data_IF_502537290319
#
_entry.id   IF_502537290319
#
_cell.length_a   1.000
_cell.length_b   1.000
_cell.length_c   1.000
_cell.angle_alpha   90.00
_cell.angle_beta   90.00
_cell.angle_gamma   90.00
#
_symmetry.space_group_name_H-M   'P 1'
#
loop_
_entity.id
_entity.type
_entity.pdbx_description
1 polymer ?
#
# COMPACT_ATOMS: atom_id res chain seq x y z
N UNK A 1 -5.83 0.76 -4.17
CA UNK A 1 -5.36 0.03 -3.11
C UNK A 1 -5.83 -0.21 -1.76
N UNK A 2 -6.05 1.07 -1.09
CA UNK A 2 -6.20 1.68 -0.17
C UNK A 2 -8.19 1.06 -0.24
N UNK A 3 -8.80 1.42 -1.16
CA UNK A 3 -9.97 1.01 -1.57
C UNK A 3 -10.23 -0.72 -1.50
N UNK A 4 -9.30 -1.38 -2.17
CA UNK A 4 -9.43 -2.99 -2.26
C UNK A 4 -9.45 -3.31 -0.85
N UNK A 5 -8.81 -2.64 0.39
CA UNK A 5 -8.86 -3.48 1.39
C UNK A 5 -10.13 -2.94 1.83
N UNK A 6 -10.86 -2.03 1.66
CA UNK A 6 -12.23 -2.02 2.64
C UNK A 6 -12.02 -0.40 2.86
N UNK A 7 -10.82 0.30 3.02
CA UNK A 7 -11.04 1.62 3.40
C UNK A 7 -11.90 2.41 2.83
N UNK A 8 -12.72 3.65 3.69
CA UNK A 8 -13.71 4.95 3.40
C UNK A 8 -12.47 5.73 2.44
N UNK A 9 -13.32 6.61 1.67
CA UNK A 9 -12.73 7.92 1.15
C UNK A 9 -11.81 8.57 2.14
N UNK A 10 -12.21 8.79 3.33
CA UNK A 10 -11.20 9.95 4.56
C UNK A 10 -10.15 8.57 4.32
N UNK A 11 -9.75 7.61 5.27
CA UNK A 11 -8.74 6.84 4.58
C UNK A 11 -7.81 6.94 3.67
N UNK A 12 -8.32 6.30 2.29
CA UNK A 12 -8.21 6.68 1.32
C UNK A 12 -6.86 7.51 0.95
N UNK A 13 -7.41 9.17 1.47
CA UNK A 13 -6.86 10.14 0.99
C UNK A 13 -5.70 10.29 1.90
N UNK A 14 -5.69 9.87 3.59
CA UNK A 14 -4.69 9.68 4.65
C UNK A 14 -3.49 8.83 3.65
N UNK A 15 -3.99 7.69 3.85
CA UNK A 15 -2.98 7.01 2.80
C UNK A 15 -2.37 7.03 1.91
N UNK A 16 -2.92 8.05 0.76
CA UNK A 16 -2.19 8.63 0.03
C UNK A 16 -1.23 9.69 0.16
N UNK A 17 -1.68 10.47 1.35
CA UNK A 17 -0.40 11.60 1.67
C UNK A 17 0.59 10.83 2.81
N UNK A 18 0.23 9.95 3.55
CA UNK A 18 1.23 9.40 3.85
C UNK A 18 2.25 8.41 2.75
N UNK A 19 1.72 7.77 1.97
CA UNK A 19 2.83 7.04 0.72
C UNK A 19 3.43 8.05 0.04
N UNK A 20 2.87 9.58 -0.23
CA UNK A 20 3.45 10.48 -1.09
C UNK A 20 4.99 10.70 -0.47
N UNK A 21 4.51 11.00 1.16
CA UNK A 21 5.99 11.23 1.82
C UNK A 21 6.53 10.19 2.47
N UNK A 22 5.89 9.27 2.01
CA UNK A 22 7.41 8.03 2.56
C UNK A 22 8.02 7.40 1.34
N UNK A 23 7.05 8.40 0.17
CA UNK A 23 8.18 7.25 -1.41
C UNK A 23 8.86 8.52 -1.64
N UNK A 24 9.02 10.12 -1.47
CA UNK A 24 9.77 11.25 -1.32
C UNK A 24 10.78 11.26 -0.49
N UNK A 25 10.64 10.59 0.68
CA UNK A 25 11.90 10.32 1.31
C UNK A 25 13.07 9.47 1.21
N UNK A 26 11.81 8.12 0.70
CA UNK A 26 12.73 7.24 -0.02
C UNK A 26 13.64 7.42 -0.95
N UNK A 27 13.20 8.30 -2.00
CA UNK A 27 14.34 8.87 -3.18
C UNK A 27 14.73 9.73 -2.97
N UNK A 28 14.79 10.47 -1.92
CA UNK A 28 15.87 11.81 -1.43
C UNK A 28 17.10 10.74 -0.85
N UNK A 29 16.70 9.51 -0.15
CA UNK A 29 17.39 8.94 0.78
C UNK A 29 18.77 8.19 -0.14
N UNK A 30 17.48 7.62 -1.28
CA UNK A 30 18.15 6.67 -2.61
C UNK A 30 19.55 8.04 -3.21
N UNK A 31 18.85 8.96 -3.51
CA UNK A 31 19.41 10.09 -3.89
C UNK A 31 21.12 10.75 -3.36
N UNK A 32 21.04 10.51 -2.01
CA UNK A 32 22.12 10.57 -1.04
C UNK A 32 23.03 9.61 -0.68
N UNK A 33 23.08 8.24 -1.78
CA UNK A 33 23.63 6.90 -1.74
C UNK A 33 23.75 6.48 -0.98
N UNK A 34 22.38 6.62 0.29
CA UNK A 34 22.37 5.41 1.45
C UNK A 34 21.95 3.83 0.96
N UNK A 35 22.49 3.09 2.24
CA UNK A 35 21.49 1.67 1.70
C UNK A 35 20.24 1.44 1.31
N UNK A 36 20.04 1.12 0.00
CA UNK A 36 18.21 0.63 -0.56
C UNK A 36 17.70 -0.03 0.62
N UNK A 37 18.06 -0.65 0.78
CA UNK A 37 16.87 -1.82 2.20
C UNK A 37 16.83 -0.99 3.56
N UNK A 38 17.81 0.13 4.28
CA UNK A 38 17.51 0.97 4.60
C UNK A 38 16.68 2.35 4.49
N UNK A 39 17.40 2.60 3.14
CA UNK A 39 15.76 3.46 3.05
C UNK A 39 14.57 3.35 2.40
N UNK A 40 13.97 1.47 2.42
CA UNK A 40 13.01 0.76 2.51
C UNK A 40 12.50 1.05 3.69
N UNK A 41 13.26 0.46 4.75
CA UNK A 41 12.86 0.10 6.14
C UNK A 41 12.44 1.88 6.81
N UNK A 42 13.03 3.03 6.46
CA UNK A 42 12.91 4.77 7.08
C UNK A 42 11.78 4.64 6.31
N UNK A 43 11.62 4.31 4.50
CA UNK A 43 10.17 4.91 4.35
C UNK A 43 9.16 4.45 4.83
N UNK A 44 9.19 2.72 4.98
CA UNK A 44 7.71 1.70 5.71
C UNK A 44 7.19 2.76 7.04
N UNK A 45 8.83 3.15 7.97
CA UNK A 45 8.44 3.57 9.33
C UNK A 45 7.18 4.69 9.02
N UNK A 46 8.33 5.36 8.18
CA UNK A 46 7.70 7.08 8.23
C UNK A 46 6.56 7.36 7.65
N UNK A 47 6.26 6.30 6.65
CA UNK A 47 4.69 6.25 5.71
C UNK A 47 3.76 6.03 7.07
N UNK A 48 3.92 5.27 7.78
CA UNK A 48 3.47 3.93 8.74
C UNK A 48 3.03 5.50 9.70
N UNK A 49 3.83 5.80 10.41
CA UNK A 49 4.16 7.27 11.24
C UNK A 49 2.93 8.11 10.73
N UNK A 50 3.13 8.87 9.69
CA UNK A 50 2.54 9.68 9.39
C UNK A 50 1.26 9.03 9.19
N UNK A 51 0.66 7.72 8.23
CA UNK A 51 -0.61 7.34 8.56
C UNK A 51 -1.77 6.51 9.79
N UNK A 52 -0.58 6.88 10.79
CA UNK A 52 -1.29 6.75 12.11
C UNK A 52 -1.58 8.16 12.52
N UNK A 53 -0.36 9.16 12.75
CA UNK A 53 -0.71 10.79 13.08
C UNK A 53 -2.28 11.18 12.41
N UNK A 54 -1.95 10.95 11.09
CA UNK A 54 -3.32 11.81 10.54
C UNK A 54 -4.68 10.54 10.82
N UNK A 55 -4.94 8.94 11.02
CA UNK A 55 -6.03 8.52 11.92
C UNK A 55 -6.06 9.05 13.52
N UNK A 56 -5.00 9.58 13.78
CA UNK A 56 -5.33 10.13 15.45
C UNK A 56 -6.02 11.56 15.23
N UNK A 57 -5.38 12.43 14.15
CA UNK A 57 -6.20 13.41 14.14
C UNK A 57 -7.71 13.42 13.32
N UNK A 58 -7.60 12.38 12.87
CA UNK A 58 -9.74 11.93 12.48
C UNK A 58 -10.03 11.66 13.82
N UNK A 59 -9.99 11.14 14.75
CA UNK A 59 -10.58 10.62 15.51
C UNK A 59 -10.32 12.11 17.20
N UNK A 60 -9.90 12.95 16.79
CA UNK A 60 -9.89 13.80 18.05
C UNK A 60 -10.49 14.82 18.13
N UNK A 61 -11.03 15.33 19.14
CA UNK A 61 -11.67 16.68 20.05
C UNK A 61 -11.71 17.64 18.87
N UNK A 62 -10.76 17.95 18.04
CA UNK A 62 -10.73 19.06 17.66
C UNK A 62 -10.94 19.01 16.14
N UNK A 63 -11.44 17.45 15.56
CA UNK A 63 -12.27 17.63 14.30
C UNK A 63 -13.88 16.99 14.91
N UNK A 64 -14.26 16.84 16.08
CA UNK A 64 -15.59 16.58 16.60
C UNK A 64 -16.35 17.64 16.76
N UNK A 65 -15.66 19.13 16.94
CA UNK A 65 -15.88 20.11 17.59
C UNK A 65 -15.98 21.03 16.17
N UNK A 66 -15.90 20.56 15.06
CA UNK A 66 -15.72 21.01 13.68
C UNK A 66 -17.60 21.00 13.43
N UNK A 67 -17.65 21.82 12.20
CA UNK A 67 -19.25 21.68 11.77
C UNK A 67 -19.34 20.24 11.29
N UNK A 68 -20.42 19.95 10.89
CA UNK A 68 -20.66 18.32 10.49
C UNK A 68 -20.90 18.01 9.48
N UNK A 69 -20.41 19.22 8.58
CA UNK A 69 -20.24 18.56 7.10
C UNK A 69 -18.68 18.44 6.90
N UNK A 70 -17.79 19.37 8.07
CA UNK A 70 -16.18 19.66 7.90
C UNK A 70 -15.88 18.12 8.71
N UNK A 71 -16.77 17.60 10.13
CA UNK A 71 -16.15 16.45 10.64
C UNK A 71 -16.53 15.00 9.45
N UNK A 72 -17.59 15.44 9.08
CA UNK A 72 -17.56 14.05 8.09
C UNK A 72 -16.66 13.80 6.97
N UNK A 73 -16.13 14.82 6.21
CA UNK A 73 -15.08 14.56 5.57
C UNK A 73 -13.83 14.27 6.78
N UNK A 74 -13.41 14.35 7.28
CA UNK A 74 -12.17 14.36 8.28
C UNK A 74 -12.53 13.16 9.20
N UNK A 75 -13.47 12.48 9.65
CA UNK A 75 -13.33 11.45 10.25
C UNK A 75 -13.75 10.24 9.07
N UNK A 76 -12.66 8.96 9.96
CA UNK A 76 -12.45 7.67 9.41
C UNK A 76 -12.94 6.87 9.79
N UNK A 77 -14.15 5.58 9.49
CA UNK A 77 -14.93 4.27 10.47
C UNK A 77 -13.60 3.35 10.30
N UNK A 78 -12.53 3.87 8.96
CA UNK A 78 -11.53 2.83 9.32
C UNK A 78 -10.03 3.22 9.47
N UNK A 79 -9.77 3.97 10.72
CA UNK A 79 -8.89 4.13 11.06
C UNK A 79 -7.22 3.43 10.98
N UNK A 80 -6.86 2.25 10.72
CA UNK A 80 -6.10 1.58 11.05
C UNK A 80 -5.78 1.00 9.45
N UNK A 81 -6.65 0.75 8.33
CA UNK A 81 -6.26 0.40 7.11
C UNK A 81 -5.32 1.51 6.25
N UNK A 82 -4.96 3.01 7.00
CA UNK A 82 -4.32 3.14 6.23
C UNK A 82 -2.64 3.13 6.50
N UNK A 83 -2.07 2.40 7.27
CA UNK A 83 -1.41 1.71 8.11
C UNK A 83 -0.60 1.43 6.86
N UNK A 84 -1.25 0.46 6.68
CA UNK A 84 -0.92 -0.64 5.35
C UNK A 84 -0.88 -0.17 4.16
N UNK A 85 -2.22 0.68 3.81
CA UNK A 85 -1.97 0.73 2.51
C UNK A 85 -1.15 1.74 1.97
N UNK A 86 -0.45 2.33 3.11
CA UNK A 86 0.48 3.15 2.40
C UNK A 86 1.99 3.02 2.38
N UNK A 87 2.13 1.96 2.75
CA UNK A 87 3.49 1.29 2.62
C UNK A 87 3.17 0.20 1.03
N UNK A 88 2.34 0.02 0.60
CA UNK A 88 2.12 -1.25 -0.58
C UNK A 88 2.78 -0.62 -1.95
N UNK A 89 3.25 0.70 -2.21
CA UNK A 89 4.39 1.49 -2.80
C UNK A 89 6.17 0.65 -2.45
N UNK A 90 5.96 -0.13 -1.75
CA UNK A 90 6.79 -0.94 -1.42
C UNK A 90 7.03 -1.97 -1.53
N UNK A 91 6.41 -2.36 -2.37
CA UNK A 91 5.77 -3.98 -2.31
C UNK A 91 6.90 -4.27 -3.87
N UNK A 92 8.05 -5.58 -4.11
CA UNK A 92 8.36 -5.70 -4.90
C UNK A 92 7.62 -6.56 -5.62
N UNK A 93 6.70 -6.21 -6.62
CA UNK A 93 6.42 -6.58 -7.47
C UNK A 93 6.85 -7.51 -8.48
N UNK A 94 7.41 -6.44 -9.42
CA UNK A 94 8.25 -6.95 -10.42
C UNK A 94 9.61 -7.59 -10.17
N UNK A 95 10.15 -7.44 -8.80
CA UNK A 95 11.24 -8.47 -8.76
C UNK A 95 10.66 -9.87 -8.35
N UNK A 96 9.65 -10.27 -7.61
CA UNK A 96 8.86 -10.86 -7.37
C UNK A 96 8.94 -11.81 -8.82
N UNK A 97 8.01 -11.06 -9.66
CA UNK A 97 7.86 -11.65 -11.29
C UNK A 97 8.87 -12.10 -12.27
N UNK A 98 10.22 -11.42 -11.87
CA UNK A 98 11.36 -11.70 -12.71
C UNK A 98 11.89 -12.76 -11.49
N UNK A 99 11.78 -12.50 -10.12
CA UNK A 99 12.53 -14.37 -9.90
C UNK A 99 12.05 -15.26 -10.29
N UNK A 100 10.28 -15.47 -10.40
CA UNK A 100 9.48 -16.80 -11.18
C UNK A 100 9.97 -16.80 -12.43
N UNK A 101 9.61 -15.54 -13.35
CA UNK A 101 10.12 -16.04 -14.72
C UNK A 101 11.78 -16.50 -14.80
N UNK A 102 12.91 -16.14 -14.29
CA UNK A 102 14.05 -16.42 -14.81
C UNK A 102 14.11 -18.16 -13.60
N UNK A 103 13.23 -18.54 -13.01
CA UNK A 103 13.80 -19.93 -12.15
C UNK A 103 12.47 -20.69 -13.52
N UNK A 104 11.89 -20.47 -13.90
CA UNK A 104 10.96 -20.81 -15.19
C UNK A 104 11.73 -21.34 -16.18
N UNK A 105 12.37 -20.47 -16.35
CA UNK A 105 13.04 -20.04 -18.15
C UNK A 105 14.67 -21.25 -17.64
N UNK A 106 15.04 -21.98 -16.75
CA UNK A 106 15.59 -23.04 -15.75
C UNK A 106 17.37 -21.58 -15.74
N UNK A 107 17.15 -20.32 -15.42
CA UNK A 107 18.11 -19.39 -15.00
C UNK A 107 17.93 -19.38 -13.77
N UNK A 108 18.13 -20.51 -12.92
CA UNK A 108 17.73 -20.47 -11.76
C UNK A 108 18.62 -19.67 -10.57
N UNK A 109 20.19 -19.79 -11.15
CA UNK A 109 21.46 -18.95 -10.35
C UNK A 109 20.65 -17.51 -10.50
N UNK A 110 20.29 -16.81 -11.13
CA UNK A 110 19.92 -15.27 -11.46
C UNK A 110 18.66 -15.66 -10.85
N UNK A 111 17.49 -16.60 -11.12
CA UNK A 111 16.30 -16.24 -9.99
C UNK A 111 16.75 -16.36 -8.42
N UNK A 112 17.71 -17.21 -8.15
CA UNK A 112 17.94 -17.60 -6.27
C UNK A 112 18.37 -16.31 -6.26
N UNK A 113 19.33 -15.39 -6.98
CA UNK A 113 19.76 -13.74 -6.54
C UNK A 113 18.68 -12.84 -6.05
N UNK A 114 17.78 -12.87 -7.65
CA UNK A 114 16.48 -11.98 -7.37
C UNK A 114 15.76 -12.37 -6.31
N UNK A 115 15.72 -13.74 -6.30
CA UNK A 115 14.53 -14.48 -5.14
C UNK A 115 15.28 -13.69 -3.69
N UNK A 116 16.73 -14.03 -3.17
CA UNK A 116 16.92 -13.49 -2.17
C UNK A 116 16.79 -11.72 -2.20
N UNK A 117 17.23 -11.55 -3.35
CA UNK A 117 17.37 -9.66 -2.67
C UNK A 117 15.81 -8.92 -2.29
N UNK A 118 14.51 -9.95 -3.31
CA UNK A 118 12.98 -9.84 -2.85
C UNK A 118 12.72 -10.06 -1.57
N UNK A 119 13.51 -10.93 -0.75
CA UNK A 119 12.72 -11.20 0.71
C UNK A 119 13.60 -10.27 1.48
N UNK A 120 14.92 -9.55 1.42
CA UNK A 120 15.03 -8.80 1.77
C UNK A 120 14.56 -7.60 1.66
N UNK A 121 14.32 -6.91 0.86
CA UNK A 121 13.30 -6.05 0.63
C UNK A 121 11.59 -5.84 1.42
N UNK A 122 11.04 -7.28 1.17
CA UNK A 122 10.08 -7.21 2.38
C UNK A 122 10.10 -7.21 3.42
N UNK A 123 11.25 -8.07 4.12
CA UNK A 123 12.03 -7.83 5.13
C UNK A 123 12.25 -6.52 5.92
N UNK A 124 12.92 -5.99 5.33
CA UNK A 124 13.45 -4.56 5.59
C UNK A 124 12.30 -3.43 5.46
N UNK A 125 11.07 -3.78 4.42
CA UNK A 125 9.67 -2.99 4.69
C UNK A 125 8.73 -3.17 6.01
N UNK A 126 9.00 -4.85 6.39
CA UNK A 126 8.33 -5.25 7.50
C UNK A 126 9.02 -4.78 8.68
N UNK A 127 10.26 -4.85 8.95
CA UNK A 127 10.70 -4.01 9.92
C UNK A 127 10.39 -2.60 10.15
N UNK A 128 10.28 -1.96 9.28
CA UNK A 128 9.95 -0.49 9.03
C UNK A 128 8.57 -0.65 9.65
N UNK A 129 6.96 -1.35 9.43
CA UNK A 129 6.43 -1.41 9.73
C UNK A 129 6.29 -1.62 11.31
N UNK A 130 6.69 -2.67 11.58
CA UNK A 130 6.82 -2.92 12.97
C UNK A 130 7.42 -2.46 13.95
N UNK A 131 8.56 -1.59 13.85
CA UNK A 131 9.29 -0.31 14.58
C UNK A 131 7.82 0.41 14.87
N UNK A 132 7.47 1.13 13.93
CA UNK A 132 6.71 2.18 13.63
C UNK A 132 5.47 1.85 14.47
N UNK A 133 4.96 0.23 14.48
CA UNK A 133 3.39 -0.16 15.08
C UNK A 133 3.94 0.01 16.67
N UNK A 134 5.33 -0.40 16.97
CA UNK A 134 5.86 -0.94 18.42
C UNK A 134 6.09 0.84 18.99
N UNK A 135 6.47 1.85 18.47
CA UNK A 135 6.48 2.97 18.37
C UNK A 135 5.38 3.87 18.57
N UNK A 136 4.17 3.18 18.10
CA UNK A 136 2.83 3.67 18.01
C UNK A 136 1.71 3.31 19.63
N UNK A 137 2.83 2.20 19.46
CA UNK A 137 1.73 1.40 21.02
C UNK A 137 0.56 0.62 20.37
N UNK A 138 0.50 0.51 19.55
CA UNK A 138 -0.58 -0.40 18.87
C UNK A 138 -0.85 -1.47 19.04
N UNK A 139 -1.62 -2.38 20.05
CA UNK A 139 -1.08 -3.56 20.21
C UNK A 139 -2.12 -4.48 19.58
N UNK A 140 -3.77 -3.94 18.83
CA UNK A 140 -4.82 -4.33 18.46
C UNK A 140 -4.55 -4.28 16.80
N UNK A 141 -3.57 -4.05 15.84
CA UNK A 141 -3.88 -3.78 14.76
C UNK A 141 -4.58 -4.48 14.13
N UNK A 142 -4.40 -5.81 14.46
CA UNK A 142 -4.62 -7.29 13.52
C UNK A 142 -5.90 -7.37 13.83
N UNK A 143 -6.63 -7.19 15.01
CA UNK A 143 -7.66 -7.39 15.32
C UNK A 143 -9.02 -6.74 15.02
N UNK A 144 -8.56 -5.37 14.53
CA UNK A 144 -9.19 -4.15 14.40
C UNK A 144 -9.12 -3.84 12.60
N UNK A 145 -8.24 -4.60 12.20
CA UNK A 145 -8.42 -4.78 10.82
C UNK A 145 -9.31 -5.61 9.65
N UNK A 146 -10.62 -5.36 9.76
CA UNK A 146 -12.00 -5.77 9.35
C UNK A 146 -11.76 -5.27 7.43
N UNK A 147 -11.58 -6.50 6.80
CA UNK A 147 -12.05 -6.90 5.49
C UNK A 147 -13.42 -6.61 4.98
N UNK A 148 -13.99 -6.25 5.64
CA UNK A 148 -15.42 -5.72 5.71
C UNK A 148 -15.40 -4.95 4.36
N UNK A 149 -16.33 -5.35 3.01
CA UNK A 149 -16.32 -3.97 1.73
C UNK A 149 -17.80 -2.96 2.06
N UNK A 150 -16.54 -1.47 2.16
CA UNK A 150 -17.47 -0.79 2.62
C UNK A 150 -17.94 0.09 0.90
N UNK A 151 -17.81 -0.76 -0.41
CA UNK A 151 -18.25 0.10 -1.89
C UNK A 151 -18.86 -1.12 -2.06
N UNK A 152 -19.92 -0.98 -2.91
CA UNK A 152 -19.97 -1.63 -4.10
C UNK A 152 -19.52 -2.03 -4.80
N UNK A 153 -19.03 -3.45 -5.46
CA UNK A 153 -18.03 -4.14 -6.00
C UNK A 153 -17.75 -3.50 -7.62
N UNK A 154 -18.19 -2.71 -8.20
CA UNK A 154 -17.69 -1.82 -9.06
C UNK A 154 -17.45 -0.36 -8.92
N UNK A 155 -17.39 -0.42 -7.88
CA UNK A 155 -16.19 0.80 -7.06
C UNK A 155 -14.80 -0.03 -6.77
N UNK A 156 -14.53 -1.10 -6.56
CA UNK A 156 -13.46 -1.95 -6.40
C UNK A 156 -12.89 -2.60 -7.59
N UNK A 157 -13.77 -2.73 -8.64
CA UNK A 157 -13.12 -2.93 -10.25
C UNK A 157 -12.50 -1.75 -10.79
N UNK A 158 -12.95 -0.38 -11.19
CA UNK A 158 -12.54 0.74 -11.12
C UNK A 158 -11.51 0.94 -10.38
N UNK A 159 -11.26 0.99 -9.37
CA UNK A 159 -10.00 1.39 -8.02
C UNK A 159 -8.59 0.13 -8.76
N UNK A 160 -9.50 -0.87 -9.03
CA UNK A 160 -8.39 -2.34 -9.52
C UNK A 160 -7.92 -1.89 -10.45
N UNK A 161 -8.33 -1.26 -11.75
CA UNK A 161 -8.08 -0.46 -12.81
C UNK A 161 -6.89 0.52 -12.96
N UNK A 162 -7.35 1.59 -12.05
CA UNK A 162 -6.81 2.69 -11.54
C UNK A 162 -5.30 2.51 -10.79
N UNK A 163 -5.57 1.09 -10.13
CA UNK A 163 -4.22 0.60 -9.54
C UNK A 163 -3.48 0.18 -10.33
N UNK A 164 -3.48 -0.60 -10.96
CA UNK A 164 -2.94 -1.46 -12.04
C UNK A 164 -2.36 -0.29 -12.94
N UNK A 165 -3.07 0.80 -13.80
CA UNK A 165 -2.43 1.54 -14.44
C UNK A 165 -1.55 2.43 -13.38
N UNK A 166 -1.72 2.31 -12.47
CA UNK A 166 -0.77 3.36 -11.69
C UNK A 166 0.57 2.85 -11.28
N UNK A 167 0.70 1.45 -11.05
CA UNK A 167 1.93 0.81 -10.89
C UNK A 167 2.36 0.68 -12.13
N UNK A 168 2.14 0.46 -13.15
CA UNK A 168 2.59 0.53 -14.56
C UNK A 168 3.25 1.69 -14.97
N UNK A 169 2.90 2.62 -14.78
CA UNK A 169 3.58 3.91 -14.73
C UNK A 169 4.84 4.34 -13.82
N UNK A 170 4.39 3.67 -12.27
CA UNK A 170 6.50 3.56 -11.99
C UNK A 170 6.68 3.29 -12.42
N UNK A 171 6.74 1.35 -13.26
CA UNK A 171 7.40 1.04 -13.72
C UNK A 171 8.16 1.34 -15.76
N UNK A 172 7.44 2.80 -15.91
CA UNK A 172 7.81 2.84 -17.16
C UNK A 172 6.97 2.35 -18.49
N UNK A 173 5.67 1.48 -17.95
CA UNK A 173 5.21 0.52 -19.21
C UNK A 173 4.89 1.60 -20.58
N UNK A 174 4.89 1.12 -21.40
CA UNK A 174 4.20 1.57 -22.41
C UNK A 174 2.95 2.18 -22.43
N UNK A 175 2.28 3.14 -22.57
CA UNK A 175 1.17 4.01 -22.22
C UNK A 175 0.27 3.17 -23.02
N UNK A 176 0.24 2.79 -24.37
CA UNK A 176 -0.28 2.08 -25.09
C UNK A 176 -1.24 0.93 -24.88
N UNK A 177 -0.42 0.10 -23.76
CA UNK A 177 -0.97 -1.08 -23.07
C UNK A 177 -1.34 -1.17 -21.90
N UNK A 178 -1.41 0.05 -20.95
CA UNK A 178 -2.14 0.62 -19.91
C UNK A 178 -3.50 -0.15 -19.73
N UNK A 179 -4.23 -0.16 -20.48
CA UNK A 179 -5.82 -0.85 -20.98
C UNK A 179 -5.31 -1.95 -20.51
N UNK A 180 -4.64 -3.42 -20.99
CA UNK A 180 -4.27 -4.76 -20.54
C UNK A 180 -4.14 -5.28 -19.64
N UNK A 181 -3.26 -4.36 -18.38
CA UNK A 181 -3.28 -4.29 -17.16
C UNK A 181 -4.57 -3.55 -16.51
N UNK A 182 -4.86 -2.54 -17.03
CA UNK A 182 -6.56 -2.21 -15.90
C UNK A 182 -7.54 -3.41 -15.96
N UNK A 183 -7.27 -4.12 -17.16
CA UNK A 183 -8.15 -5.17 -17.75
C UNK A 183 -7.88 -6.71 -16.64
N UNK A 184 -6.54 -6.73 -16.43
CA UNK A 184 -6.35 -8.12 -15.89
C UNK A 184 -5.97 -7.25 -14.28
N UNK A 185 -6.49 -6.16 -13.94
CA UNK A 185 -6.71 -5.92 -12.30
C UNK A 185 -8.02 -5.70 -12.36
N UNK A 186 -8.92 -5.28 -13.01
CA UNK A 186 -10.36 -6.12 -12.63
C UNK A 186 -10.67 -7.47 -12.65
N UNK A 187 -10.01 -8.23 -13.61
CA UNK A 187 -10.22 -9.71 -13.34
C UNK A 187 -9.91 -10.51 -12.18
N UNK A 188 -8.51 -9.94 -11.74
CA UNK A 188 -7.78 -10.53 -10.73
C UNK A 188 -9.49 -9.65 -9.07
N UNK A 189 -9.52 -8.73 -9.32
CA UNK A 189 -10.58 -8.17 -8.00
C UNK A 189 -11.57 -8.93 -8.44
N UNK A 190 -12.10 -9.11 -9.10
CA UNK A 190 -13.36 -10.00 -9.13
C UNK A 190 -13.56 -11.22 -9.10
N UNK A 191 -12.05 -11.74 -9.82
CA UNK A 191 -12.31 -13.44 -8.97
C UNK A 191 -11.90 -13.60 -7.57
N UNK A 192 -11.03 -12.67 -7.08
CA UNK A 192 -10.87 -12.64 -5.90
C UNK A 192 -12.48 -12.65 -4.56
N UNK A 193 -13.47 -11.66 -5.30
CA UNK A 193 -14.25 -10.99 -4.89
C UNK A 193 -15.64 -12.52 -4.57
N UNK A 194 -15.53 -13.09 -6.03
CA UNK A 194 -16.32 -14.33 -6.30
C UNK A 194 -15.95 -15.58 -5.78
N UNK A 195 -14.82 -15.86 -5.47
CA UNK A 195 -14.29 -16.46 -4.42
C UNK A 195 -14.71 -16.22 -3.06
N UNK A 196 -14.88 -15.04 -2.24
CA UNK A 196 -15.26 -14.69 -1.02
C UNK A 196 -16.51 -14.79 -0.95
N UNK A 197 -17.49 -14.68 -1.97
CA UNK A 197 -18.96 -15.11 -1.78
C UNK A 197 -19.36 -16.36 -1.55
N UNK A 198 -18.33 -17.67 -2.04
CA UNK A 198 -18.66 -19.11 -1.64
C UNK A 198 -18.34 -19.42 -0.48
#
# INVERSE_FOLDING_TARGET
>A
FCVQFGCDWTAFFYASIAAAIGFRLRTRLNEIGSNGYANIAVGAFFATIIAWLLGMFSTSALVADMPQWAASMLQTGTPWHPLMACTLFLVPGVPIINFVNDVLDNNIEVGIVRGINTVLIVSAMAFGIVVAISVCGIDNFVKDLSMTPHHPYWVYAIAAAISAMGFATIYNFPPKQLWVLALGGIVAVCTRNFINLG
#
